data_IF_207251691654
#
_entry.id   IF_207251691654
#
_cell.length_a   1.000
_cell.length_b   1.000
_cell.length_c   1.000
_cell.angle_alpha   90.00
_cell.angle_beta   90.00
_cell.angle_gamma   90.00
#
_symmetry.space_group_name_H-M   'P 1'
#
loop_
_entity.id
_entity.type
_entity.pdbx_description
1 polymer ?
#
# COMPACT_ATOMS: atom_id res chain seq x y z
N UNK A 1 -68.29 -14.30 57.40
CA UNK A 1 -69.55 -14.25 56.15
C UNK A 1 -68.64 -13.15 54.95
N UNK A 2 -67.62 -13.93 54.57
CA UNK A 2 -67.01 -13.31 53.43
C UNK A 2 -66.16 -14.69 52.49
N UNK A 3 -66.77 -15.23 51.72
CA UNK A 3 -65.92 -16.54 50.80
C UNK A 3 -64.21 -15.92 50.29
N UNK A 4 -63.39 -16.57 50.14
CA UNK A 4 -62.09 -15.66 49.40
C UNK A 4 -62.28 -16.74 48.56
N UNK A 5 -62.79 -17.48 47.53
CA UNK A 5 -62.07 -18.06 46.55
C UNK A 5 -61.11 -17.56 45.81
N UNK A 6 -60.02 -18.20 45.48
CA UNK A 6 -59.47 -18.80 44.45
C UNK A 6 -58.38 -20.12 44.77
N UNK A 7 -59.02 -20.93 44.43
CA UNK A 7 -58.36 -22.41 44.56
C UNK A 7 -57.85 -22.37 42.93
N UNK A 8 -56.45 -21.76 43.22
CA UNK A 8 -55.54 -22.10 41.43
C UNK A 8 -55.38 -23.15 41.30
N UNK A 9 -56.43 -23.31 40.19
CA UNK A 9 -56.64 -24.60 38.79
C UNK A 9 -55.62 -25.08 38.68
N UNK A 10 -54.76 -25.74 38.84
CA UNK A 10 -53.32 -26.26 38.70
C UNK A 10 -53.87 -27.38 37.69
N UNK A 11 -53.94 -27.16 36.12
CA UNK A 11 -54.64 -27.53 35.32
C UNK A 11 -52.96 -28.04 34.68
N UNK A 12 -52.90 -29.39 35.34
CA UNK A 12 -51.90 -30.22 34.68
C UNK A 12 -51.96 -30.88 33.21
N UNK A 13 -50.73 -29.89 32.28
CA UNK A 13 -50.31 -29.47 31.31
C UNK A 13 -50.79 -31.16 30.68
N UNK A 14 -51.62 -31.45 29.75
CA UNK A 14 -51.55 -32.68 28.94
C UNK A 14 -50.07 -32.94 28.64
N UNK A 15 -49.79 -34.45 28.84
CA UNK A 15 -48.31 -34.71 28.05
C UNK A 15 -48.02 -34.04 26.68
N UNK A 16 -49.03 -34.12 26.00
CA UNK A 16 -49.06 -33.52 24.63
C UNK A 16 -48.27 -32.20 24.38
N UNK A 17 -49.07 -31.16 25.08
CA UNK A 17 -48.87 -29.75 25.58
C UNK A 17 -47.01 -29.64 26.34
N UNK A 18 -47.09 -29.95 27.05
CA UNK A 18 -46.08 -30.23 28.24
C UNK A 18 -44.73 -30.37 26.54
N UNK A 19 -44.69 -31.29 25.94
CA UNK A 19 -43.82 -32.00 25.12
C UNK A 19 -43.78 -30.42 23.82
N UNK A 20 -44.64 -30.03 23.71
CA UNK A 20 -44.81 -29.23 22.35
C UNK A 20 -44.20 -27.63 23.25
N UNK A 21 -44.64 -27.18 24.53
CA UNK A 21 -43.82 -26.59 25.35
C UNK A 21 -42.32 -26.56 25.33
N UNK A 22 -41.79 -27.56 25.76
CA UNK A 22 -40.02 -27.95 25.51
C UNK A 22 -39.50 -27.92 24.13
N UNK A 23 -40.36 -28.65 23.18
CA UNK A 23 -40.25 -28.54 21.84
C UNK A 23 -39.85 -26.44 21.33
N UNK A 24 -40.59 -25.63 22.01
CA UNK A 24 -40.81 -24.53 21.62
C UNK A 24 -39.50 -24.01 22.27
N UNK A 25 -39.30 -24.55 23.57
CA UNK A 25 -38.10 -23.55 23.92
C UNK A 25 -37.17 -23.96 23.52
N UNK A 26 -36.62 -25.74 23.44
CA UNK A 26 -35.73 -26.13 22.99
C UNK A 26 -35.45 -25.22 21.41
N UNK A 27 -36.22 -25.09 20.34
CA UNK A 27 -36.52 -24.43 19.38
C UNK A 27 -35.18 -23.06 19.57
N UNK A 28 -36.12 -22.15 20.38
CA UNK A 28 -35.92 -20.32 21.16
C UNK A 28 -34.10 -20.66 21.45
N UNK A 29 -34.05 -21.62 22.42
CA UNK A 29 -32.40 -21.47 22.97
C UNK A 29 -31.61 -21.79 21.22
N UNK A 30 -32.27 -22.92 20.76
CA UNK A 30 -31.32 -22.85 19.25
C UNK A 30 -31.48 -22.09 18.17
N UNK A 31 -32.24 -21.74 17.96
CA UNK A 31 -32.44 -20.00 17.24
C UNK A 31 -31.26 -18.93 18.02
N UNK A 32 -31.31 -18.73 19.44
CA UNK A 32 -30.53 -18.20 20.11
C UNK A 32 -28.88 -17.96 20.04
N UNK A 33 -28.64 -19.47 19.99
CA UNK A 33 -27.37 -20.03 19.72
C UNK A 33 -27.04 -19.98 18.31
N UNK A 34 -27.24 -20.27 17.66
CA UNK A 34 -27.25 -19.94 16.10
C UNK A 34 -26.68 -18.39 15.94
N UNK A 35 -27.68 -17.42 16.39
CA UNK A 35 -27.32 -16.11 16.40
C UNK A 35 -26.33 -15.60 16.47
N UNK A 36 -26.00 -16.31 18.03
CA UNK A 36 -24.61 -15.45 18.74
C UNK A 36 -23.69 -16.34 17.65
N UNK A 37 -23.63 -17.55 17.60
CA UNK A 37 -22.62 -18.14 16.43
C UNK A 37 -22.20 -16.83 15.26
N UNK A 38 -23.43 -16.74 14.74
CA UNK A 38 -23.54 -16.07 13.35
C UNK A 38 -22.69 -14.43 13.88
N UNK A 39 -22.96 -13.87 15.07
CA UNK A 39 -22.41 -12.77 15.21
C UNK A 39 -21.02 -12.89 15.48
N UNK A 40 -20.19 -14.22 16.44
CA UNK A 40 -19.12 -14.42 16.68
C UNK A 40 -18.32 -14.74 15.27
N UNK A 41 -19.05 -15.23 14.54
CA UNK A 41 -18.45 -15.80 12.95
C UNK A 41 -18.07 -14.28 12.04
N UNK A 42 -19.09 -12.98 12.23
CA UNK A 42 -19.40 -12.57 11.22
C UNK A 42 -18.03 -11.07 11.94
N UNK A 43 -17.96 -11.06 13.29
CA UNK A 43 -17.48 -10.12 13.91
C UNK A 43 -15.77 -10.94 13.59
N UNK A 44 -15.42 -12.38 13.88
CA UNK A 44 -13.63 -12.70 13.51
C UNK A 44 -13.75 -12.60 11.70
N UNK A 45 -14.22 -12.38 10.69
CA UNK A 45 -14.86 -12.68 9.19
C UNK A 45 -13.93 -10.77 9.40
N UNK A 46 -15.03 -9.98 10.08
CA UNK A 46 -14.38 -8.49 9.87
C UNK A 46 -13.11 -8.11 10.49
N UNK A 47 -12.78 -9.46 11.71
CA UNK A 47 -11.04 -9.11 12.21
C UNK A 47 -9.97 -9.56 11.36
N UNK A 48 -10.75 -10.27 10.84
CA UNK A 48 -10.29 -10.85 9.18
C UNK A 48 -9.40 -10.00 8.32
N UNK A 49 -10.54 -9.57 8.01
CA UNK A 49 -10.64 -8.72 6.47
C UNK A 49 -10.02 -7.09 6.55
N UNK A 50 -10.25 -6.78 8.34
CA UNK A 50 -9.10 -5.97 8.58
C UNK A 50 -7.88 -5.96 9.23
N UNK A 51 -7.59 -6.95 9.12
CA UNK A 51 -6.08 -7.62 9.21
C UNK A 51 -5.41 -8.02 7.97
N UNK A 52 -6.27 -8.34 6.83
CA UNK A 52 -6.12 -8.50 5.58
C UNK A 52 -5.66 -7.22 4.70
N UNK A 53 -6.68 -6.18 5.13
CA UNK A 53 -6.47 -4.77 4.36
C UNK A 53 -5.44 -4.37 5.35
N UNK A 54 -5.32 -4.10 6.41
CA UNK A 54 -3.66 -3.38 6.83
C UNK A 54 -2.29 -3.99 6.34
N UNK A 55 -2.66 -5.10 6.29
CA UNK A 55 -1.23 -6.21 5.79
C UNK A 55 -1.08 -5.42 4.21
N UNK A 56 -2.15 -5.59 3.40
CA UNK A 56 -1.90 -5.31 2.18
C UNK A 56 -1.99 -3.49 1.83
N UNK A 57 -2.46 -2.71 3.29
CA UNK A 57 -1.56 -1.58 3.19
C UNK A 57 -0.31 -1.02 3.58
N UNK A 58 -0.05 -1.92 4.61
CA UNK A 58 1.51 -2.43 4.29
C UNK A 58 1.94 -2.25 3.61
N UNK A 59 1.64 -3.49 3.09
CA UNK A 59 2.95 -3.56 1.74
C UNK A 59 3.16 -3.29 0.64
N UNK A 60 1.58 -2.20 0.14
CA UNK A 60 1.99 -1.08 -0.98
C UNK A 60 2.63 -0.54 -0.01
N UNK A 61 2.80 0.24 0.54
CA UNK A 61 3.81 1.10 1.47
C UNK A 61 4.94 0.51 1.37
N UNK A 62 5.36 -0.37 1.93
CA UNK A 62 6.81 -1.09 1.29
C UNK A 62 6.90 -1.09 0.12
N UNK A 63 6.15 -1.45 -0.97
CA UNK A 63 6.16 -1.57 -2.12
C UNK A 63 6.68 -0.24 -2.84
N UNK A 64 5.69 0.87 -2.27
CA UNK A 64 6.01 2.01 -2.97
C UNK A 64 7.31 2.52 -2.06
N UNK A 65 7.62 2.87 -1.16
CA UNK A 65 9.21 3.12 -0.60
C UNK A 65 10.14 2.41 -1.11
N UNK A 66 10.07 0.92 -1.70
CA UNK A 66 11.13 0.20 -2.60
C UNK A 66 11.34 0.58 -3.55
N UNK A 67 10.07 1.11 -4.46
CA UNK A 67 9.99 1.84 -5.69
C UNK A 67 10.73 3.09 -5.27
N UNK A 68 10.40 3.98 -4.57
CA UNK A 68 10.79 5.67 -4.39
C UNK A 68 12.70 4.95 -4.37
N UNK A 69 13.15 4.21 -3.60
CA UNK A 69 14.52 4.07 -3.30
C UNK A 69 15.29 3.56 -4.60
N UNK A 70 14.64 2.48 -4.93
CA UNK A 70 14.98 2.12 -6.25
C UNK A 70 15.13 2.54 -7.45
N UNK A 71 14.11 3.41 -8.01
CA UNK A 71 13.89 4.48 -9.29
C UNK A 71 14.55 5.98 -9.07
N UNK A 72 14.56 6.60 -9.95
CA UNK A 72 15.21 7.53 -10.01
C UNK A 72 14.37 8.21 -11.53
N UNK A 73 13.66 9.10 -11.38
CA UNK A 73 13.35 10.42 -12.71
C UNK A 73 14.77 11.42 -12.73
N UNK A 74 15.15 11.28 -13.98
CA UNK A 74 16.36 12.40 -14.72
C UNK A 74 15.71 13.20 -15.68
N UNK A 75 15.51 14.01 -15.61
CA UNK A 75 15.41 15.24 -16.24
C UNK A 75 16.23 16.19 -16.14
N UNK A 76 15.44 17.30 -17.56
CA UNK A 76 16.58 18.49 -17.99
C UNK A 76 17.82 18.24 -18.61
N UNK A 77 17.91 17.13 -19.06
CA UNK A 77 19.79 17.07 -19.54
C UNK A 77 19.87 18.15 -20.61
N UNK A 78 21.39 18.33 -20.35
CA UNK A 78 21.72 19.11 -20.92
C UNK A 78 22.51 18.38 -22.31
N UNK A 79 22.35 19.09 -23.81
CA UNK A 79 22.45 18.77 -25.20
C UNK A 79 24.20 18.13 -24.87
N UNK A 80 24.87 18.42 -24.46
CA UNK A 80 26.31 17.69 -23.80
C UNK A 80 26.19 16.29 -23.71
N UNK A 81 24.90 16.07 -23.10
CA UNK A 81 25.14 14.91 -22.44
C UNK A 81 23.90 13.87 -22.94
N UNK A 82 23.51 14.12 -24.27
CA UNK A 82 22.48 13.56 -24.85
C UNK A 82 23.17 12.70 -25.65
N UNK A 83 23.80 12.44 -25.31
CA UNK A 83 25.29 11.19 -26.51
C UNK A 83 24.57 9.65 -26.33
N UNK A 84 24.64 9.01 -27.23
CA UNK A 84 24.85 7.19 -27.21
C UNK A 84 23.06 6.86 -26.95
N UNK A 85 22.91 6.19 -25.79
CA UNK A 85 21.50 5.97 -25.33
C UNK A 85 20.67 7.00 -24.77
N UNK A 86 21.17 8.60 -24.72
CA UNK A 86 20.34 9.45 -23.79
C UNK A 86 19.80 10.21 -25.65
N UNK A 87 20.56 10.24 -26.65
CA UNK A 87 20.35 10.61 -27.62
C UNK A 87 18.71 11.20 -27.81
N UNK A 88 18.59 12.35 -28.09
CA UNK A 88 16.56 12.51 -28.25
C UNK A 88 16.14 12.38 -26.97
N UNK A 89 16.54 11.60 -25.78
CA UNK A 89 15.79 12.14 -24.26
C UNK A 89 15.92 13.59 -23.88
N UNK A 90 14.46 13.31 -23.73
CA UNK A 90 14.61 15.14 -22.67
C UNK A 90 14.55 14.52 -21.14
N UNK A 91 13.65 13.63 -20.92
CA UNK A 91 13.76 13.09 -19.49
C UNK A 91 13.53 11.11 -19.53
N UNK A 92 14.18 10.67 -18.11
CA UNK A 92 13.83 9.38 -18.09
C UNK A 92 13.73 8.69 -16.84
N UNK A 93 12.99 7.57 -16.36
CA UNK A 93 13.09 6.63 -15.36
C UNK A 93 14.56 5.56 -15.22
N UNK A 94 15.32 5.56 -14.44
CA UNK A 94 16.11 4.45 -14.34
C UNK A 94 16.22 4.27 -13.12
N UNK A 95 16.96 2.64 -13.37
CA UNK A 95 17.19 1.55 -11.96
C UNK A 95 18.44 2.28 -11.24
N UNK A 96 18.50 3.16 -10.23
CA UNK A 96 19.65 3.27 -9.38
C UNK A 96 20.42 2.23 -8.72
N UNK A 97 21.67 1.84 -9.25
CA UNK A 97 22.44 0.97 -8.30
C UNK A 97 22.73 1.25 -6.54
N UNK A 98 22.18 1.92 -6.35
CA UNK A 98 22.25 2.40 -5.30
C UNK A 98 20.55 2.61 -4.85
N UNK A 99 20.42 1.83 -3.32
CA UNK A 99 19.15 1.90 -2.27
C UNK A 99 18.88 3.50 -2.10
N UNK A 100 19.71 4.23 -1.37
CA UNK A 100 19.04 5.90 -0.97
C UNK A 100 20.22 6.86 -1.80
N UNK A 101 19.16 7.85 -2.16
CA UNK A 101 20.06 8.67 -2.87
C UNK A 101 18.38 9.16 -3.66
N UNK A 102 18.85 10.62 -4.09
CA UNK A 102 17.39 11.36 -4.56
C UNK A 102 16.58 10.58 -5.66
N UNK A 103 15.41 10.66 -5.51
CA UNK A 103 14.81 10.00 -6.30
C UNK A 103 14.48 11.07 -7.41
N UNK A 104 15.28 11.96 -7.67
CA UNK A 104 15.04 13.29 -9.01
C UNK A 104 16.19 13.88 -8.92
N UNK A 105 16.57 13.61 -10.19
CA UNK A 105 17.92 14.32 -10.92
C UNK A 105 17.60 15.24 -12.09
N UNK A 106 17.83 16.94 -11.56
CA UNK A 106 17.76 17.75 -12.59
C UNK A 106 19.16 17.74 -12.87
N UNK A 107 19.70 17.36 -13.99
CA UNK A 107 20.95 17.69 -14.66
C UNK A 107 21.10 18.49 -15.34
N UNK A 108 20.25 19.31 -15.12
CA UNK A 108 20.83 21.25 -15.20
C UNK A 108 20.94 22.09 -14.37
N UNK A 109 21.18 21.46 -13.65
CA UNK A 109 21.48 22.12 -12.25
C UNK A 109 22.72 21.70 -11.70
N UNK A 110 23.23 20.93 -12.37
CA UNK A 110 24.90 20.62 -12.05
C UNK A 110 25.65 20.77 -13.62
N UNK A 111 25.04 22.09 -14.46
CA UNK A 111 25.52 22.54 -15.16
C UNK A 111 27.00 23.38 -14.77
N UNK A 112 28.17 23.63 -15.52
CA UNK A 112 29.16 24.71 -15.50
C UNK A 112 28.28 25.93 -15.48
N UNK A 113 28.69 26.83 -14.25
CA UNK A 113 28.01 27.98 -14.55
C UNK A 113 29.05 28.55 -15.97
N UNK A 114 28.27 29.77 -16.36
CA UNK A 114 28.85 30.30 -17.71
C UNK A 114 30.23 31.27 -17.20
N UNK A 115 30.53 31.59 -15.99
CA UNK A 115 31.42 32.19 -15.64
C UNK A 115 33.01 31.39 -15.57
N UNK A 116 32.83 29.84 -15.44
CA UNK A 116 34.03 29.37 -15.46
C UNK A 116 35.08 29.63 -16.43
N UNK A 117 36.76 29.76 -15.86
CA UNK A 117 37.49 30.08 -16.55
C UNK A 117 37.75 29.00 -17.85
N UNK A 118 37.83 28.75 -19.02
CA UNK A 118 38.18 28.16 -20.08
C UNK A 118 38.91 26.97 -20.19
N UNK A 119 39.59 26.62 -18.85
CA UNK A 119 40.70 25.73 -18.50
C UNK A 119 39.41 24.53 -18.23
N UNK A 120 38.45 24.55 -18.14
CA UNK A 120 37.61 23.11 -18.14
C UNK A 120 37.28 22.39 -19.23
N UNK A 121 38.55 21.87 -19.57
CA UNK A 121 38.45 21.01 -20.68
C UNK A 121 37.32 19.93 -21.43
N UNK A 122 36.05 19.69 -20.58
CA UNK A 122 34.72 19.15 -20.73
C UNK A 122 33.87 19.20 -19.90
N UNK A 123 32.60 19.75 -20.47
CA UNK A 123 31.56 20.23 -19.70
C UNK A 123 30.92 18.54 -18.60
N UNK A 124 31.44 17.44 -19.79
CA UNK A 124 30.60 16.53 -19.19
C UNK A 124 31.53 15.55 -18.20
N UNK A 125 32.96 16.24 -17.86
CA UNK A 125 33.64 15.88 -16.92
C UNK A 125 33.28 16.48 -15.51
N UNK A 126 33.17 17.70 -16.06
CA UNK A 126 32.44 18.07 -14.59
C UNK A 126 31.01 18.07 -14.23
N UNK A 127 30.19 17.53 -15.24
CA UNK A 127 28.95 16.82 -14.93
C UNK A 127 28.83 15.78 -13.77
N UNK A 128 29.83 15.03 -14.50
CA UNK A 128 30.03 13.79 -13.61
C UNK A 128 30.90 13.33 -12.65
N UNK A 129 31.95 14.62 -12.05
CA UNK A 129 32.67 15.15 -11.06
C UNK A 129 31.39 15.75 -9.50
N UNK A 130 30.46 16.59 -10.35
CA UNK A 130 29.54 17.14 -9.82
C UNK A 130 28.25 16.10 -8.89
N UNK A 131 28.22 14.97 -10.16
CA UNK A 131 27.24 13.98 -9.46
C UNK A 131 27.98 13.63 -8.78
N UNK A 132 29.20 13.25 -8.78
CA UNK A 132 29.94 12.26 -7.44
C UNK A 132 29.46 10.93 -7.52
N UNK A 133 29.08 10.26 -6.68
CA UNK A 133 28.53 8.82 -5.97
C UNK A 133 27.45 8.64 -7.08
N UNK A 134 26.48 9.68 -7.95
CA UNK A 134 25.36 9.40 -8.21
C UNK A 134 25.66 9.39 -10.34
N UNK A 135 26.78 9.53 -10.43
CA UNK A 135 26.98 9.31 -12.03
C UNK A 135 26.76 8.41 -12.71
N UNK A 136 26.58 7.18 -12.36
CA UNK A 136 25.38 5.94 -12.53
C UNK A 136 24.30 6.15 -13.44
N UNK A 137 23.68 7.62 -12.76
CA UNK A 137 22.33 7.46 -13.28
C UNK A 137 22.53 8.30 -15.07
N UNK A 138 23.78 8.77 -15.58
CA UNK A 138 24.24 8.98 -16.82
C UNK A 138 25.22 8.04 -17.37
N UNK A 139 26.42 7.64 -16.49
CA UNK A 139 27.13 6.81 -17.83
C UNK A 139 26.46 5.71 -17.99
N UNK A 140 26.00 4.81 -17.11
CA UNK A 140 25.22 3.57 -17.68
C UNK A 140 23.82 3.24 -16.88
N UNK A 141 22.92 4.44 -17.48
CA UNK A 141 21.46 4.51 -17.17
C UNK A 141 20.85 3.18 -17.78
N UNK A 142 20.34 2.72 -16.50
CA UNK A 142 19.00 1.25 -16.73
C UNK A 142 17.97 1.74 -17.05
N UNK A 143 17.75 2.20 -17.74
CA UNK A 143 16.37 2.82 -18.25
C UNK A 143 14.78 2.19 -18.37
N UNK A 144 13.94 2.66 -17.62
CA UNK A 144 12.91 1.51 -17.42
C UNK A 144 11.64 2.15 -17.96
N UNK A 145 11.94 3.57 -18.26
CA UNK A 145 11.19 4.24 -19.43
C UNK A 145 11.67 5.81 -20.02
N UNK A 146 11.42 6.16 -20.68
CA UNK A 146 12.15 6.96 -21.47
C UNK A 146 10.72 8.31 -22.23
N UNK A 147 11.05 9.39 -22.12
CA UNK A 147 10.57 10.55 -22.44
C UNK A 147 11.14 11.42 -23.97
N UNK A 148 11.30 10.81 -25.16
CA UNK A 148 11.99 11.38 -25.85
C UNK A 148 11.01 12.42 -26.65
N UNK A 149 11.88 13.29 -27.15
CA UNK A 149 11.24 14.57 -28.08
C UNK A 149 12.31 15.44 -28.62
#
# INVERSE_FOLDING_TARGET
MTDTGMTGSGKRLSRREYQRALARKRRLRQKRRRARLRRIKAARALRSVQFWTRAALFLAGLAAVAFWAKFALVYDIPLYARQGLLAGVRAYVTSKPWWFGPPVFDLAAYQPQDNLPAVVSNPYTLLLSRLGRYQAVVTAPHMVWVLRG
#
